data_IF_309151489218
#
_entry.id   IF_309151489218
#
_cell.length_a   1.000
_cell.length_b   1.000
_cell.length_c   1.000
_cell.angle_alpha   90.00
_cell.angle_beta   90.00
_cell.angle_gamma   90.00
#
_symmetry.space_group_name_H-M   'P 1'
#
loop_
_entity.id
_entity.type
_entity.pdbx_description
1 polymer ?
#
# COMPACT_ATOMS: atom_id res chain seq x y z
N UNK A 1 3.28 -24.23 3.46
CA UNK A 1 3.59 -23.95 1.87
C UNK A 1 2.89 -23.39 1.09
N UNK A 2 3.60 -22.58 -0.06
CA UNK A 2 3.46 -21.39 -0.92
C UNK A 2 3.10 -21.72 -2.06
N UNK A 3 1.80 -21.34 -2.44
CA UNK A 3 1.23 -21.42 -3.61
C UNK A 3 1.16 -19.96 -4.31
N UNK A 4 1.37 -19.75 -5.82
CA UNK A 4 1.55 -18.61 -7.02
C UNK A 4 -0.30 -18.92 -7.51
N UNK A 5 -0.86 -18.04 -7.61
CA UNK A 5 -1.93 -18.33 -8.66
C UNK A 5 -2.35 -17.26 -9.26
N UNK A 6 -1.99 -16.87 -10.45
CA UNK A 6 -2.61 -16.11 -11.59
C UNK A 6 -4.15 -15.85 -11.98
N UNK A 7 -4.49 -14.95 -11.77
CA UNK A 7 -5.80 -14.53 -12.14
C UNK A 7 -6.14 -13.33 -12.62
N UNK A 8 -7.18 -13.70 -13.78
CA UNK A 8 -7.63 -12.11 -13.60
C UNK A 8 -8.00 -10.98 -12.61
N UNK A 9 -7.66 -9.88 -13.15
CA UNK A 9 -8.02 -9.02 -11.97
C UNK A 9 -9.26 -8.51 -11.39
N UNK A 10 -10.13 -8.57 -12.36
CA UNK A 10 -11.75 -8.45 -11.65
C UNK A 10 -12.11 -9.93 -10.97
N UNK A 11 -11.75 -10.88 -11.33
CA UNK A 11 -11.85 -12.25 -10.44
C UNK A 11 -11.45 -12.25 -9.14
N UNK A 12 -10.11 -11.70 -8.86
CA UNK A 12 -9.44 -11.71 -7.49
C UNK A 12 -9.96 -11.45 -6.19
N UNK A 13 -10.57 -10.15 -6.13
CA UNK A 13 -11.87 -9.48 -5.52
C UNK A 13 -12.61 -10.94 -4.85
N UNK A 14 -13.33 -11.50 -5.54
CA UNK A 14 -14.07 -13.04 -5.23
C UNK A 14 -13.16 -14.24 -4.69
N UNK A 15 -12.08 -14.28 -5.21
CA UNK A 15 -11.36 -15.18 -4.62
C UNK A 15 -10.94 -14.93 -3.44
N UNK A 16 -10.35 -14.14 -3.39
CA UNK A 16 -9.60 -13.56 -2.09
C UNK A 16 -10.79 -13.75 -1.39
N UNK A 17 -12.17 -12.83 -0.93
CA UNK A 17 -13.51 -13.54 -0.43
C UNK A 17 -13.48 -14.73 0.64
N UNK A 18 -13.23 -15.84 -0.17
CA UNK A 18 -13.13 -17.05 0.06
C UNK A 18 -12.14 -17.88 0.48
N UNK A 19 -10.99 -17.37 -0.05
CA UNK A 19 -8.95 -17.46 0.94
C UNK A 19 -9.55 -16.91 2.37
N UNK A 20 -10.09 -15.39 2.70
CA UNK A 20 -9.70 -14.66 3.91
C UNK A 20 -10.58 -15.73 4.46
N UNK A 21 -11.52 -16.42 4.73
CA UNK A 21 -12.72 -17.06 5.28
C UNK A 21 -11.85 -18.31 5.52
N UNK A 22 -10.81 -18.89 4.94
CA UNK A 22 -10.18 -20.08 5.36
C UNK A 22 -9.30 -19.67 6.84
N UNK A 23 -9.31 -19.59 7.65
CA UNK A 23 -8.53 -19.18 8.77
C UNK A 23 -6.68 -19.71 9.13
N UNK A 24 -6.54 -21.24 7.78
CA UNK A 24 -5.53 -21.55 7.67
C UNK A 24 -4.56 -21.11 6.98
N UNK A 25 -5.26 -20.11 5.88
CA UNK A 25 -4.81 -19.74 4.62
C UNK A 25 -4.38 -18.11 5.12
N UNK A 26 -3.07 -17.22 4.45
CA UNK A 26 -2.82 -16.25 4.53
C UNK A 26 -2.49 -15.93 3.07
N UNK A 27 -3.69 -15.16 2.89
CA UNK A 27 -3.56 -14.02 1.65
C UNK A 27 -2.81 -13.20 1.46
N UNK A 28 -1.80 -12.74 0.48
CA UNK A 28 -0.62 -11.29 0.51
C UNK A 28 -0.91 -11.77 -1.45
N UNK A 29 -1.72 -9.86 -1.31
CA UNK A 29 -1.92 -9.84 -2.94
C UNK A 29 0.05 -9.18 -3.28
N UNK A 30 0.09 -9.66 -4.71
CA UNK A 30 1.87 -9.41 -4.97
C UNK A 30 1.47 -8.19 -6.27
N UNK A 31 0.68 -7.79 -6.62
CA UNK A 31 0.30 -6.52 -7.50
C UNK A 31 0.04 -5.68 -5.70
N UNK A 32 1.20 -4.78 -6.07
CA UNK A 32 1.14 -3.26 -5.45
C UNK A 32 -0.20 -2.56 -6.11
N UNK A 33 -0.96 -2.48 -4.85
CA UNK A 33 -2.27 -1.74 -5.59
C UNK A 33 -1.76 -0.16 -5.84
N UNK A 34 -2.42 0.60 -6.38
CA UNK A 34 -2.44 1.88 -6.41
C UNK A 34 -2.81 2.74 -4.82
N UNK A 35 -3.33 1.95 -4.04
CA UNK A 35 -3.81 2.17 -2.45
C UNK A 35 -2.81 1.96 -1.48
N UNK A 36 -1.89 0.86 -2.24
CA UNK A 36 -0.74 0.46 -1.20
C UNK A 36 0.33 1.41 -1.26
N UNK A 37 0.38 1.71 -2.85
CA UNK A 37 1.57 2.70 -3.05
C UNK A 37 0.88 4.31 -2.26
N UNK A 38 -0.47 4.98 -2.48
CA UNK A 38 -0.71 5.97 -2.08
C UNK A 38 -0.52 5.63 -0.36
N UNK A 39 -0.66 4.48 0.17
CA UNK A 39 -0.71 4.35 1.74
C UNK A 39 1.13 4.30 2.18
N UNK A 40 1.76 4.15 1.49
CA UNK A 40 3.00 4.35 1.37
C UNK A 40 3.86 5.41 1.51
N UNK A 41 3.51 6.72 0.75
CA UNK A 41 3.86 7.76 0.14
C UNK A 41 2.92 8.86 1.14
N UNK A 42 2.00 8.38 1.65
CA UNK A 42 1.20 8.92 2.96
C UNK A 42 2.09 8.68 4.44
N UNK A 43 2.42 7.46 4.68
CA UNK A 43 2.97 7.05 5.61
C UNK A 43 4.33 7.73 5.75
N UNK A 44 4.92 7.70 4.40
CA UNK A 44 6.68 8.83 4.09
C UNK A 44 6.34 10.18 4.91
N UNK A 45 5.20 10.54 3.80
CA UNK A 45 4.51 12.42 4.42
C UNK A 45 4.88 12.38 5.70
N UNK A 46 3.88 11.85 6.59
CA UNK A 46 3.70 11.74 7.59
C UNK A 46 5.09 11.89 8.48
N UNK A 47 5.66 10.84 7.97
CA UNK A 47 7.67 10.84 8.76
C UNK A 47 7.95 12.18 8.19
N UNK A 48 7.87 12.93 6.95
CA UNK A 48 8.79 14.04 6.82
C UNK A 48 8.22 14.97 7.69
N UNK A 49 6.92 15.54 7.83
CA UNK A 49 5.96 16.25 8.50
C UNK A 49 6.84 16.35 10.27
N UNK A 50 7.51 15.24 10.96
CA UNK A 50 7.63 14.85 11.96
C UNK A 50 8.70 15.17 11.80
N UNK A 51 9.68 14.62 11.00
CA UNK A 51 11.55 15.34 11.23
C UNK A 51 11.65 16.60 10.94
N UNK A 52 10.09 17.70 10.16
CA UNK A 52 10.59 18.97 10.02
C UNK A 52 10.18 19.91 11.27
N UNK A 53 8.95 19.15 11.99
CA UNK A 53 8.71 19.38 13.23
C UNK A 53 9.79 19.18 14.51
N UNK A 54 10.40 18.39 13.96
CA UNK A 54 11.63 18.31 14.90
C UNK A 54 13.41 19.81 14.24
N UNK A 55 13.08 20.29 13.18
CA UNK A 55 13.48 21.33 12.45
C UNK A 55 15.19 20.55 11.78
N UNK A 56 14.79 19.33 11.45
CA UNK A 56 15.84 18.38 10.58
C UNK A 56 15.43 18.40 9.07
N UNK A 57 14.79 18.65 9.02
CA UNK A 57 14.15 18.81 7.56
C UNK A 57 13.59 19.93 6.74
N UNK A 58 13.50 20.38 5.61
CA UNK A 58 12.48 21.48 4.78
C UNK A 58 11.13 20.82 4.48
N UNK A 59 9.97 21.02 4.55
CA UNK A 59 8.94 20.41 3.89
C UNK A 59 8.45 20.65 2.54
N UNK A 60 8.51 19.45 1.62
CA UNK A 60 8.11 19.86 0.05
C UNK A 60 6.24 20.12 0.22
N UNK A 61 6.36 21.03 -0.81
CA UNK A 61 4.79 21.54 -0.41
C UNK A 61 3.67 20.80 -0.79
N UNK A 62 2.61 20.69 -0.62
CA UNK A 62 1.62 19.36 -0.73
C UNK A 62 1.38 18.94 -2.30
N UNK A 63 0.93 20.36 -2.65
CA UNK A 63 1.19 20.01 -4.43
C UNK A 63 2.03 19.34 -5.29
N UNK A 64 3.73 19.35 -4.51
CA UNK A 64 4.61 18.63 -5.08
C UNK A 64 4.60 17.27 -5.10
N UNK A 65 4.23 16.79 -3.78
CA UNK A 65 3.99 15.26 -3.12
C UNK A 65 2.87 15.10 -3.80
N UNK A 66 1.82 15.50 -4.44
CA UNK A 66 0.42 14.86 -5.25
C UNK A 66 0.84 14.63 -6.65
N UNK A 67 2.25 15.32 -6.85
CA UNK A 67 2.66 15.22 -8.22
C UNK A 67 3.43 13.93 -8.77
N UNK A 68 4.40 13.17 -7.31
CA UNK A 68 4.63 12.22 -7.25
C UNK A 68 4.38 10.91 -7.02
N UNK A 69 3.17 10.91 -6.68
CA UNK A 69 2.08 9.98 -6.38
C UNK A 69 1.34 9.69 -7.93
#
# INVERSE_FOLDING_TARGET
MKILLEIEDKKAPALMQVLNDLKYVKTKRIKETKKEEFLKGLKEAVQEVKLAKQGKIKLKSAKEFLNEL
#
